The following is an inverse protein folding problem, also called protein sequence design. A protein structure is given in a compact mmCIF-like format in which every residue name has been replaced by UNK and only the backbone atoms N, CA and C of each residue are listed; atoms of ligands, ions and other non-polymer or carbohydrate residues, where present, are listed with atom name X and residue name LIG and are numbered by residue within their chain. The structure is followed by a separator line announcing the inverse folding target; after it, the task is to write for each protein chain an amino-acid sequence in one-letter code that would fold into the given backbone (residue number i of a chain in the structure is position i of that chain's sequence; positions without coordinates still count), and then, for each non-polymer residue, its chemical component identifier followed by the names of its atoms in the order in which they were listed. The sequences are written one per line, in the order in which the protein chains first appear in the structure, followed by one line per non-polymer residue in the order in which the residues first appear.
data_IF_674177262984
#
_entry.id   IF_674177262984
#
_cell.length_a   1.000
_cell.length_b   1.000
_cell.length_c   1.000
_cell.angle_alpha   90.00
_cell.angle_beta   90.00
_cell.angle_gamma   90.00
#
_symmetry.space_group_name_H-M   'P 1'
#
loop_
_entity.id
_entity.type
_entity.pdbx_description
1 polymer ?
#
# COMPACT_ATOMS: atom_id res chain seq x y z
N UNK A 1 63.66 4.36 -31.55
CA UNK A 1 63.90 3.37 -31.06
C UNK A 1 63.57 3.07 -29.65
N UNK A 2 62.85 2.99 -28.81
CA UNK A 2 61.48 2.54 -28.89
C UNK A 2 60.74 2.21 -27.69
N UNK A 3 59.85 3.02 -28.12
CA UNK A 3 58.27 2.81 -27.04
C UNK A 3 57.88 1.45 -26.62
N UNK A 4 56.75 1.73 -25.80
CA UNK A 4 56.34 0.96 -24.58
C UNK A 4 56.68 0.79 -23.15
N UNK A 5 56.03 1.18 -22.00
CA UNK A 5 55.66 1.11 -21.53
C UNK A 5 54.78 1.84 -20.61
N UNK A 6 53.30 1.45 -20.93
CA UNK A 6 51.48 1.69 -20.43
C UNK A 6 52.09 1.28 -19.41
N UNK A 7 52.02 2.35 -18.08
CA UNK A 7 50.66 2.33 -17.46
C UNK A 7 49.91 1.08 -17.21
N UNK A 8 49.75 0.85 -15.86
CA UNK A 8 48.60 -0.18 -15.48
C UNK A 8 48.24 0.96 -14.09
N UNK A 9 47.07 1.69 -14.43
CA UNK A 9 46.05 2.23 -13.29
C UNK A 9 45.57 1.22 -12.53
N UNK A 10 45.19 1.21 -11.22
CA UNK A 10 44.21 0.71 -10.37
C UNK A 10 42.90 0.63 -10.22
N UNK A 11 42.17 -0.28 -10.95
CA UNK A 11 40.74 -0.12 -10.96
C UNK A 11 40.41 0.21 -9.84
N UNK A 12 39.79 1.57 -9.45
CA UNK A 12 38.78 1.89 -8.65
C UNK A 12 37.68 0.75 -8.37
N UNK A 13 37.76 -0.24 -7.52
CA UNK A 13 36.54 -0.51 -6.71
C UNK A 13 35.47 0.14 -6.40
N UNK A 14 34.27 -0.21 -7.31
CA UNK A 14 33.25 0.26 -6.93
C UNK A 14 32.42 -0.66 -5.72
N UNK A 15 32.76 0.55 -4.75
CA UNK A 15 31.79 0.16 -3.53
C UNK A 15 30.27 -0.17 -3.96
N UNK A 16 29.53 -1.23 -4.08
CA UNK A 16 28.52 -1.44 -4.36
C UNK A 16 27.39 -1.00 -2.69
N UNK A 17 26.84 0.44 -2.71
CA UNK A 17 26.04 0.36 -1.49
C UNK A 17 24.97 -0.55 -1.65
N UNK A 18 24.68 -1.44 -0.50
CA UNK A 18 24.07 -2.20 -0.62
C UNK A 18 22.71 -1.11 -0.09
N UNK A 19 22.07 -0.40 -0.79
CA UNK A 19 20.49 0.18 -0.04
C UNK A 19 19.63 -1.21 0.44
N UNK A 20 19.72 -1.95 1.79
CA UNK A 20 18.58 -2.32 2.14
C UNK A 20 17.64 -1.64 2.30
N UNK A 21 16.90 -0.84 1.08
CA UNK A 21 15.49 -0.33 1.44
C UNK A 21 14.95 -1.96 1.27
N UNK A 22 13.64 -1.82 2.61
CA UNK A 22 13.32 -2.73 2.82
C UNK A 22 11.71 -2.61 1.37
N UNK A 23 11.91 -3.12 0.66
CA UNK A 23 11.25 -3.25 -0.55
C UNK A 23 9.82 -3.40 -0.31
N UNK A 24 8.86 -2.53 0.03
CA UNK A 24 7.36 -2.69 0.63
C UNK A 24 6.60 -3.35 -0.65
N UNK A 25 5.87 -4.74 -0.11
CA UNK A 25 5.49 -5.47 -1.37
C UNK A 25 4.39 -5.01 -2.18
N UNK A 26 4.63 -5.11 -3.45
CA UNK A 26 4.24 -4.77 -4.68
C UNK A 26 2.70 -5.16 -4.43
N UNK A 27 1.29 -4.12 -4.18
CA UNK A 27 0.09 -4.71 -4.17
C UNK A 27 -0.35 -5.53 -5.29
N UNK A 28 -0.57 -6.99 -5.26
CA UNK A 28 -0.82 -7.93 -6.05
C UNK A 28 -1.81 -7.49 -7.16
N UNK A 29 -2.59 -6.57 -7.40
CA UNK A 29 -3.45 -6.15 -8.27
C UNK A 29 -2.70 -4.93 -9.01
N UNK A 30 -2.33 -5.24 -10.12
CA UNK A 30 -1.93 -4.21 -10.69
C UNK A 30 -1.74 -3.15 -10.89
N UNK A 31 -1.55 -1.66 -10.72
CA UNK A 31 -1.31 -0.12 -10.38
C UNK A 31 -2.39 -0.34 -11.16
N UNK A 32 -3.58 -0.46 -10.15
CA UNK A 32 -5.07 0.74 -11.00
C UNK A 32 -4.32 2.31 -10.61
N UNK A 33 -4.42 2.82 -11.97
CA UNK A 33 -4.33 4.15 -12.08
C UNK A 33 -5.04 4.40 -12.12
N UNK A 34 -6.20 4.74 -10.60
CA UNK A 34 -7.27 5.45 -10.54
C UNK A 34 -6.61 7.06 -11.02
N UNK A 35 -6.67 7.86 -11.19
CA UNK A 35 -6.72 9.17 -11.92
C UNK A 35 -8.11 9.65 -11.24
N UNK A 36 -7.36 10.25 -9.91
CA UNK A 36 -8.57 11.01 -9.33
C UNK A 36 -8.18 12.32 -8.45
N UNK A 37 -8.78 12.96 -8.35
CA UNK A 37 -8.72 14.37 -7.99
C UNK A 37 -7.39 14.43 -6.65
N UNK A 38 -6.88 13.52 -5.66
CA UNK A 38 -6.22 13.44 -5.27
C UNK A 38 -4.94 13.13 -6.10
N UNK A 39 -4.42 12.29 -6.71
CA UNK A 39 -3.83 12.20 -7.32
C UNK A 39 -2.43 13.15 -7.71
N UNK A 40 -2.96 14.73 -7.97
CA UNK A 40 -1.90 15.64 -7.80
C UNK A 40 -1.20 15.80 -7.24
N UNK A 41 -2.08 15.79 -5.60
CA UNK A 41 -2.02 15.77 -4.45
C UNK A 41 -1.02 14.63 -3.55
N UNK A 42 -1.04 13.51 -4.56
CA UNK A 42 0.01 12.23 -4.15
C UNK A 42 0.97 12.38 -4.76
N UNK A 43 1.09 13.28 -5.61
CA UNK A 43 2.55 13.59 -6.37
C UNK A 43 3.43 14.51 -5.83
N UNK A 44 2.69 15.70 -5.61
CA UNK A 44 3.35 16.49 -4.47
C UNK A 44 3.51 16.31 -3.62
N UNK A 45 3.37 15.42 -2.63
CA UNK A 45 3.62 14.83 -1.02
C UNK A 45 5.10 13.94 -1.35
N UNK A 46 4.70 13.03 -2.95
CA UNK A 46 6.03 12.08 -3.09
C UNK A 46 7.40 13.15 -3.49
N UNK A 47 6.97 14.12 -3.83
CA UNK A 47 7.77 14.96 -4.35
C UNK A 47 8.63 15.67 -2.88
N UNK A 48 7.69 16.36 -2.28
CA UNK A 48 8.33 16.55 -0.59
C UNK A 48 8.90 15.49 -0.12
N UNK A 49 8.62 14.10 -0.02
CA UNK A 49 9.53 12.96 0.09
C UNK A 49 10.38 13.03 -0.37
N UNK A 50 10.83 12.95 -1.95
CA UNK A 50 11.96 13.15 -2.19
C UNK A 50 12.92 14.39 -2.02
N UNK A 51 12.53 15.87 -1.43
CA UNK A 51 12.79 16.82 -1.37
C UNK A 51 13.40 16.36 0.48
N UNK A 52 13.02 15.56 1.21
CA UNK A 52 13.00 15.67 2.55
C UNK A 52 12.12 16.55 3.23
N UNK A 53 11.22 17.23 2.69
CA UNK A 53 10.48 18.17 3.34
C UNK A 53 8.86 17.36 3.99
N UNK A 54 8.81 17.22 5.33
CA UNK A 54 8.36 16.64 5.89
C UNK A 54 6.86 17.44 6.42
N UNK A 55 6.95 18.85 6.27
CA UNK A 55 5.83 19.84 6.07
C UNK A 55 4.53 19.74 5.43
N UNK A 56 5.33 19.68 4.12
CA UNK A 56 5.31 19.98 2.65
C UNK A 56 4.20 18.44 2.59
N UNK A 57 4.84 17.27 3.01
CA UNK A 57 5.01 15.84 2.80
C UNK A 57 3.22 15.60 3.31
N UNK A 58 3.34 16.43 4.58
CA UNK A 58 2.11 16.14 5.38
C UNK A 58 0.79 16.79 4.89
N UNK A 59 0.92 18.25 4.20
CA UNK A 59 0.07 19.22 4.05
C UNK A 59 -0.59 18.41 2.52
N UNK A 60 0.06 17.71 1.47
CA UNK A 60 -0.03 17.51 0.26
C UNK A 60 -0.76 16.20 1.13
N UNK A 61 -0.45 15.55 1.66
CA UNK A 61 -1.01 14.28 2.53
C UNK A 61 -2.47 14.40 2.64
N UNK A 62 -2.87 15.62 3.31
CA UNK A 62 -3.77 16.28 4.40
C UNK A 62 -5.23 16.81 2.78
N UNK A 63 -4.24 17.39 2.15
CA UNK A 63 -5.42 18.43 0.93
C UNK A 63 -5.97 16.47 -0.15
N UNK A 64 -5.02 15.76 -0.27
CA UNK A 64 -4.94 14.29 -1.07
C UNK A 64 -6.07 13.56 -0.22
N UNK A 65 -6.26 13.22 1.15
CA UNK A 65 -7.60 12.64 2.09
C UNK A 65 -8.61 13.65 1.79
N UNK A 66 -8.79 14.82 1.83
CA UNK A 66 -9.90 15.37 1.73
C UNK A 66 -10.20 15.72 0.26
N UNK A 67 -9.85 15.58 -0.72
CA UNK A 67 -10.04 15.22 -2.32
C UNK A 67 -10.55 14.05 -1.99
N UNK A 68 -10.12 12.65 -1.83
CA UNK A 68 -10.81 11.26 -1.50
C UNK A 68 -11.52 11.52 -0.49
N UNK A 69 -12.14 12.21 0.37
CA UNK A 69 -13.12 11.77 1.43
C UNK A 69 -14.31 12.47 0.86
N UNK A 70 -14.28 13.82 0.40
CA UNK A 70 -15.32 14.22 -0.65
C UNK A 70 -15.93 13.73 -1.77
N UNK A 71 -14.87 12.40 -2.57
CA UNK A 71 -15.20 11.80 -3.97
C UNK A 71 -16.61 10.52 -3.11
N UNK A 72 -17.45 10.25 -3.45
CA UNK A 72 -18.36 8.90 -3.26
C UNK A 72 -17.79 7.70 -2.98
N UNK A 73 -16.52 7.47 -3.97
CA UNK A 73 -16.04 6.21 -4.44
C UNK A 73 -15.40 5.61 -2.54
N UNK A 74 -14.70 4.02 -3.22
CA UNK A 74 -13.97 3.64 -2.17
C UNK A 74 -12.39 3.97 -2.24
N UNK A 75 -11.97 3.71 -3.75
CA UNK A 75 -11.02 4.01 -4.04
C UNK A 75 -10.27 5.01 -3.92
N UNK A 76 -9.68 5.89 -3.90
CA UNK A 76 -9.59 6.92 -3.61
C UNK A 76 -8.96 7.29 -2.11
N UNK A 77 -9.78 6.59 -0.83
CA UNK A 77 -9.28 6.44 0.24
C UNK A 77 -8.57 5.33 0.01
N UNK A 78 -8.33 4.30 -0.07
CA UNK A 78 -7.53 3.13 -0.14
C UNK A 78 -6.39 3.68 -1.34
N UNK A 79 -5.94 4.36 -2.06
CA UNK A 79 -4.92 5.48 -3.05
C UNK A 79 -4.19 6.48 -2.09
N UNK A 80 -5.35 6.93 -0.99
CA UNK A 80 -4.66 7.93 -0.05
C UNK A 80 -4.14 7.21 1.35
N UNK A 81 -4.76 6.25 1.95
CA UNK A 81 -4.34 5.52 2.62
C UNK A 81 -2.97 4.87 2.75
N UNK A 82 -2.81 4.40 1.17
CA UNK A 82 -1.49 3.56 1.34
C UNK A 82 -0.13 4.79 0.63
N UNK A 83 -0.81 6.11 0.29
CA UNK A 83 0.08 7.13 0.04
C UNK A 83 0.88 7.39 1.59
N UNK A 84 0.05 7.50 3.02
CA UNK A 84 -0.19 8.14 4.09
C UNK A 84 0.93 7.21 4.61
N UNK A 85 1.30 5.54 4.29
CA UNK A 85 2.44 4.90 4.81
C UNK A 85 4.01 5.23 4.40
N UNK A 86 3.83 5.84 3.52
CA UNK A 86 5.00 6.12 2.79
C UNK A 86 5.81 7.58 3.49
N UNK A 87 4.61 8.02 4.18
CA UNK A 87 5.22 9.13 5.73
C UNK A 87 6.37 8.62 6.70
N UNK A 88 6.39 7.11 6.99
CA UNK A 88 7.01 6.70 7.57
C UNK A 88 8.22 6.74 7.53
N UNK A 89 8.90 6.98 6.45
CA UNK A 89 10.05 7.28 5.56
C UNK A 89 10.81 8.46 6.54
N UNK A 90 10.00 9.59 7.48
CA UNK A 90 10.21 10.14 7.90
C UNK A 90 10.36 9.91 9.62
N UNK A 91 11.41 9.81 10.30
CA UNK A 91 11.94 9.73 11.59
C UNK A 91 10.66 10.14 12.69
N UNK A 92 10.22 8.77 13.05
CA UNK A 92 9.11 9.33 14.35
C UNK A 92 7.63 9.30 13.72
N UNK A 93 7.42 9.78 12.31
CA UNK A 93 6.09 9.62 11.61
C UNK A 93 5.56 8.10 11.30
N UNK A 94 5.89 7.16 11.54
CA UNK A 94 5.68 5.93 11.08
C UNK A 94 3.97 5.35 12.00
N UNK A 95 4.19 5.30 13.34
CA UNK A 95 3.19 4.64 14.17
C UNK A 95 1.98 5.89 13.45
N UNK A 96 2.00 7.23 13.54
CA UNK A 96 1.03 8.27 13.00
C UNK A 96 0.95 7.57 11.47
N UNK A 97 1.95 7.13 10.45
CA UNK A 97 1.29 6.96 9.19
C UNK A 97 0.25 5.30 9.21
N UNK A 98 1.03 4.57 9.86
CA UNK A 98 0.20 3.32 10.16
C UNK A 98 -1.30 3.33 10.04
N UNK A 99 -1.34 4.45 12.00
CA UNK A 99 -3.09 4.90 12.33
C UNK A 99 -3.51 5.53 11.37
N UNK A 100 -3.01 6.59 10.66
CA UNK A 100 -3.93 7.24 9.92
C UNK A 100 -4.16 6.49 8.31
N UNK A 101 -3.68 5.14 7.92
CA UNK A 101 -3.54 4.36 6.47
C UNK A 101 -5.22 3.70 7.42
N UNK A 102 -4.69 2.94 8.95
CA UNK A 102 -5.51 1.92 9.30
C UNK A 102 -7.27 2.85 9.24
N UNK A 103 -7.16 3.99 9.86
CA UNK A 103 -8.64 5.12 9.94
C UNK A 103 -9.17 4.75 8.21
N UNK A 104 -8.53 5.35 7.39
CA UNK A 104 -8.85 5.64 6.55
C UNK A 104 -9.59 4.02 5.15
N UNK A 105 -8.26 3.17 5.44
CA UNK A 105 -9.06 1.92 5.30
C UNK A 105 -10.16 1.39 5.81
N UNK A 106 -10.57 2.15 6.79
CA UNK A 106 -11.76 1.42 7.54
C UNK A 106 -12.99 2.29 6.80
N UNK A 107 -12.58 3.23 6.32
CA UNK A 107 -13.93 4.51 5.97
C UNK A 107 -13.96 3.88 4.21
N UNK A 108 -12.91 3.28 3.71
CA UNK A 108 -13.08 2.48 2.38
C UNK A 108 -13.97 1.85 2.59
N UNK A 109 -13.54 0.48 3.41
CA UNK A 109 -13.68 -0.50 3.66
C UNK A 109 -15.57 -0.39 4.20
N UNK A 110 -16.20 0.62 4.73
CA UNK A 110 -17.55 0.85 5.14
C UNK A 110 -17.82 1.11 3.78
N UNK A 111 -17.33 2.39 2.85
CA UNK A 111 -18.30 2.44 1.40
C UNK A 111 -18.16 1.47 0.91
N UNK A 112 -17.22 1.15 0.10
CA UNK A 112 -17.09 -0.48 -0.51
C UNK A 112 -18.00 -1.79 -0.12
N UNK A 113 -18.57 -1.89 1.25
CA UNK A 113 -19.59 -2.50 1.60
C UNK A 113 -21.13 -1.85 1.32
N UNK A 114 -21.17 -0.68 1.55
CA UNK A 114 -22.52 0.12 1.37
C UNK A 114 -22.71 -0.11 -0.32
N UNK A 115 -21.56 0.26 -0.93
CA UNK A 115 -21.78 0.55 -2.30
C UNK A 115 -21.80 -1.32 -2.95
N UNK A 116 -21.89 -2.21 -2.37
CA UNK A 116 -21.69 -3.73 -2.48
C UNK A 116 -20.56 -3.83 -3.36
N UNK A 117 -19.74 -3.51 -3.43
CA UNK A 117 -17.86 -3.44 -4.06
C UNK A 117 -17.68 -4.61 -3.64
N UNK A 118 -17.62 -5.65 -4.16
CA UNK A 118 -16.76 -6.73 -3.87
C UNK A 118 -15.39 -7.09 -4.02
N UNK A 119 -14.77 -5.77 -4.80
CA UNK A 119 -13.16 -5.75 -4.97
C UNK A 119 -12.70 -4.86 -4.42
N UNK A 120 -13.78 -3.45 -4.03
CA UNK A 120 -13.63 -2.91 -2.62
C UNK A 120 -13.44 -3.65 -1.53
N UNK A 121 -14.26 -4.22 -0.80
CA UNK A 121 -13.63 -4.99 0.50
C UNK A 121 -12.92 -5.82 0.19
N UNK A 122 -12.48 -6.84 -0.82
CA UNK A 122 -11.17 -7.40 -1.31
C UNK A 122 -9.98 -6.80 -0.85
N UNK A 123 -9.97 -5.20 -1.53
CA UNK A 123 -8.70 -4.70 -1.47
C UNK A 123 -8.73 -3.71 -0.22
N UNK A 124 -9.63 -3.85 0.74
CA UNK A 124 -9.58 -3.58 2.07
C UNK A 124 -8.91 -4.58 2.64
N UNK A 125 -9.30 -5.57 2.90
CA UNK A 125 -8.79 -6.65 3.59
C UNK A 125 -7.23 -7.19 2.97
N UNK A 126 -6.78 -7.04 1.79
CA UNK A 126 -5.11 -6.78 1.47
C UNK A 126 -4.90 -5.74 2.13
N UNK A 127 -5.50 -4.77 2.21
CA UNK A 127 -4.46 -3.53 2.94
C UNK A 127 -4.61 -3.35 4.32
N UNK A 128 -5.58 -4.15 5.54
CA UNK A 128 -5.11 -4.60 6.47
C UNK A 128 -4.32 -5.72 7.02
N UNK A 129 -4.37 -6.75 6.05
CA UNK A 129 -3.23 -7.34 5.72
C UNK A 129 -1.70 -7.06 5.47
N UNK A 130 -1.68 -5.91 4.95
CA UNK A 130 -0.04 -5.56 5.28
C UNK A 130 0.16 -4.20 6.04
N UNK A 131 -0.76 -4.15 6.89
CA UNK A 131 -1.23 -3.72 8.53
C UNK A 131 -0.51 -4.77 10.09
N UNK A 132 -0.55 -6.10 9.13
CA UNK A 132 -1.08 -7.33 10.32
C UNK A 132 -2.02 -7.27 11.23
N UNK A 133 -3.29 -6.65 10.36
CA UNK A 133 -4.47 -6.45 11.62
C UNK A 133 -5.57 -7.76 11.05
N UNK A 134 -5.08 -8.43 11.32
CA UNK A 134 -5.88 -9.83 10.90
C UNK A 134 -7.30 -10.11 11.19
N UNK A 135 -8.06 -9.58 12.50
CA UNK A 135 -8.62 -9.54 12.96
C UNK A 135 -9.68 -9.06 11.90
N UNK A 136 -9.34 -7.76 11.76
CA UNK A 136 -9.64 -7.13 10.13
C UNK A 136 -9.91 -7.48 9.19
N UNK A 137 -8.79 -8.58 8.42
CA UNK A 137 -8.97 -9.40 7.63
C UNK A 137 -10.14 -10.10 7.87
N UNK A 138 -9.81 -11.22 8.53
CA UNK A 138 -11.32 -11.98 8.58
C UNK A 138 -12.89 -11.08 8.77
N UNK A 139 -12.76 -10.19 9.12
CA UNK A 139 -14.14 -9.29 9.38
C UNK A 139 -13.95 -8.95 7.92
N UNK A 140 -13.19 -8.41 6.90
CA UNK A 140 -13.34 -8.42 5.51
C UNK A 140 -13.91 -9.55 4.54
N UNK A 141 -13.38 -10.08 5.10
CA UNK A 141 -13.65 -11.67 4.19
C UNK A 141 -14.62 -12.71 4.27
N UNK A 142 -15.18 -12.70 5.28
CA UNK A 142 -16.74 -12.89 5.74
C UNK A 142 -17.77 -11.70 4.74
N UNK A 143 -17.35 -10.33 5.06
CA UNK A 143 -18.42 -9.52 3.94
C UNK A 143 -17.84 -9.88 2.52
N UNK A 144 -16.96 -10.17 1.95
CA UNK A 144 -16.71 -10.95 0.99
C UNK A 144 -17.27 -11.96 0.20
N UNK A 145 -16.84 -12.70 1.07
CA UNK A 145 -18.04 -13.91 0.93
C UNK A 145 -19.44 -14.06 0.89
N UNK A 146 -19.85 -13.07 1.83
CA UNK A 146 -21.31 -12.99 1.96
C UNK A 146 -22.31 -11.81 0.29
N UNK A 147 -20.79 -11.26 0.07
CA UNK A 147 -21.09 -10.25 -1.32
C UNK A 147 -21.15 -11.06 -2.88
N UNK A 148 -20.11 -12.34 -2.65
CA UNK A 148 -20.13 -13.57 -3.89
C UNK A 148 -21.02 -14.27 -3.51
N UNK A 149 -21.27 -14.79 -2.60
CA UNK A 149 -22.62 -15.78 -1.90
C UNK A 149 -23.95 -14.89 -3.28
N UNK A 150 -24.18 -13.81 -2.88
CA UNK A 150 -25.37 -13.63 -3.11
C UNK A 150 -25.39 -12.94 -4.87
N UNK A 151 -24.39 -12.79 -5.68
CA UNK A 151 -24.09 -13.00 -6.96
C UNK A 151 -24.30 -14.33 -7.55
N UNK A 152 -24.05 -15.55 -6.80
CA UNK A 152 -24.19 -16.75 -7.64
C UNK A 152 -23.19 -16.84 -8.49
N UNK A 153 -22.13 -15.91 -8.50
CA UNK A 153 -21.17 -16.22 -9.54
C UNK A 153 -19.72 -17.21 -8.90
N UNK A 154 -19.10 -18.17 -9.29
CA UNK A 154 -18.51 -18.99 -9.11
C UNK A 154 -17.35 -18.43 -8.97
N UNK A 155 -16.93 -18.06 -10.32
CA UNK A 155 -15.20 -16.63 -10.47
C UNK A 155 -15.33 -15.79 -9.16
N UNK A 156 -16.50 -15.14 -8.83
CA UNK A 156 -16.59 -14.49 -7.44
C UNK A 156 -15.99 -14.89 -6.52
N UNK A 157 -16.85 -16.17 -6.08
CA UNK A 157 -16.62 -16.98 -5.45
C UNK A 157 -15.11 -17.67 -4.48
N UNK A 158 -14.61 -18.26 -5.92
CA UNK A 158 -13.24 -18.40 -6.44
C UNK A 158 -11.81 -17.91 -5.90
N UNK A 159 -12.23 -16.81 -6.08
CA UNK A 159 -11.26 -15.48 -5.86
C UNK A 159 -11.59 -15.17 -4.31
N UNK A 160 -12.56 -14.87 -3.95
CA UNK A 160 -12.72 -15.04 -2.50
C UNK A 160 -12.04 -15.80 -1.40
N UNK A 161 -11.83 -17.13 -2.17
CA UNK A 161 -11.22 -18.19 -1.24
C UNK A 161 -9.38 -17.99 -1.30
N UNK A 162 -9.15 -17.76 -2.97
CA UNK A 162 -7.86 -17.83 -3.33
C UNK A 162 -7.09 -16.48 -2.74
N UNK A 163 -8.06 -15.67 -2.60
CA UNK A 163 -7.87 -14.29 -1.34
C UNK A 163 -7.48 -14.48 -0.37
N UNK A 164 -8.31 -15.03 0.63
CA UNK A 164 -8.32 -15.60 1.78
C UNK A 164 -7.64 -16.35 2.23
N UNK A 165 -7.10 -17.46 1.68
CA UNK A 165 -6.12 -18.61 1.73
C UNK A 165 -4.59 -17.60 1.85
N UNK A 166 -4.56 -16.68 0.75
CA UNK A 166 -3.17 -16.27 0.89
C UNK A 166 -3.19 -15.20 2.01
N UNK A 167 -4.10 -14.93 2.49
CA UNK A 167 -4.35 -14.07 3.31
C UNK A 167 -3.48 -14.35 5.08
N UNK A 168 -4.82 -15.81 4.76
CA UNK A 168 -4.03 -16.99 6.21
C UNK A 168 -2.63 -17.38 5.74
N UNK A 169 -2.60 -17.45 5.44
CA UNK A 169 -0.68 -17.92 4.53
C UNK A 169 0.19 -16.82 5.65
N UNK A 170 -0.17 -15.64 5.06
CA UNK A 170 0.85 -14.61 5.29
C UNK A 170 0.67 -14.41 6.91
N UNK A 171 -0.44 -14.71 7.85
CA UNK A 171 -0.75 -14.53 8.99
C UNK A 171 0.05 -15.42 9.69
N UNK A 172 0.32 -16.38 9.25
CA UNK A 172 0.79 -17.75 9.64
C UNK A 172 2.18 -17.66 9.62
N UNK A 173 2.78 -17.27 8.56
CA UNK A 173 3.98 -16.52 8.87
C UNK A 173 4.25 -15.74 9.34
N UNK A 174 3.80 -14.83 9.97
CA UNK A 174 4.14 -13.26 10.80
C UNK A 174 4.37 -14.08 11.68
N UNK A 175 3.23 -14.55 12.42
CA UNK A 175 3.35 -15.02 13.67
C UNK A 175 4.26 -16.42 14.05
N UNK A 176 4.61 -17.37 12.90
CA UNK A 176 6.51 -17.88 13.62
C UNK A 176 7.34 -17.01 13.48
N UNK A 177 7.26 -15.67 12.90
CA UNK A 177 8.90 -14.86 12.79
C UNK A 177 8.79 -13.86 14.24
N UNK A 178 7.34 -13.94 14.78
CA UNK A 178 7.47 -12.91 15.95
C UNK A 178 7.74 -13.94 17.59
N UNK A 179 7.42 -15.21 17.39
CA UNK A 179 7.97 -16.17 18.48
C UNK A 179 9.42 -16.54 18.36
#
# INVERSE_FOLDING_TARGET
MSLEQLESAPRAKTMERRDGGVALPRPMFGTIETLGPWTAQIQAMDHALATNDPGESIRAWRQAYSSALSHPGWLGLLTVANASLRLSAFPGLARDAAARARETYWIAFFRARQQRSLNGVLHAAEAFGLLGDYATVEQCMRVAEGLAARTGDAEELNRVRLIGARLSDRASTEDRRGA
#
